data_IF_975939835840
#
_entry.id   IF_975939835840
#
_cell.length_a   1.000
_cell.length_b   1.000
_cell.length_c   1.000
_cell.angle_alpha   90.00
_cell.angle_beta   90.00
_cell.angle_gamma   90.00
#
_symmetry.space_group_name_H-M   'P 1'
#
loop_
_entity.id
_entity.type
_entity.pdbx_description
1 polymer ?
#
# COMPACT_ATOMS: atom_id res chain seq x y z
N UNK A 1 10.55 3.73 21.66
CA UNK A 1 10.65 3.63 20.40
C UNK A 1 10.65 4.70 19.57
N UNK A 2 11.89 4.93 18.60
CA UNK A 2 11.40 6.28 17.43
C UNK A 2 10.32 6.24 16.67
N UNK A 3 9.46 6.59 16.32
CA UNK A 3 8.24 6.98 15.65
C UNK A 3 8.49 8.02 14.55
N UNK A 4 8.97 8.05 13.59
CA UNK A 4 9.18 8.84 12.75
C UNK A 4 7.87 9.08 11.42
N UNK A 5 7.49 10.27 11.74
CA UNK A 5 6.15 10.56 11.00
C UNK A 5 6.73 10.93 9.21
N UNK A 6 6.61 10.46 8.47
CA UNK A 6 7.19 10.86 7.14
C UNK A 6 6.31 11.40 5.83
N UNK A 7 6.33 12.82 5.78
CA UNK A 7 6.19 13.93 4.71
C UNK A 7 6.00 13.47 3.51
N UNK A 8 4.79 12.48 3.18
CA UNK A 8 3.99 12.04 1.73
C UNK A 8 4.39 12.64 1.12
N UNK A 9 3.65 14.44 1.22
CA UNK A 9 3.94 15.09 0.22
C UNK A 9 5.49 15.96 -0.46
N UNK A 10 6.40 15.20 0.45
CA UNK A 10 7.52 15.08 -0.14
C UNK A 10 7.71 14.36 -1.62
N UNK A 11 7.32 13.77 -1.71
CA UNK A 11 7.79 12.21 -2.97
C UNK A 11 6.72 13.10 -3.78
N UNK A 12 7.38 12.93 -4.81
CA UNK A 12 7.11 13.15 -6.66
C UNK A 12 5.88 12.16 -6.88
N UNK A 13 5.97 10.83 -6.28
CA UNK A 13 4.99 9.71 -6.80
C UNK A 13 4.94 8.34 -5.67
N UNK A 14 4.09 8.25 -5.80
CA UNK A 14 3.95 6.93 -4.78
C UNK A 14 3.08 5.79 -5.53
N UNK A 15 3.56 4.51 -6.20
CA UNK A 15 2.92 3.76 -6.64
C UNK A 15 3.02 2.59 -5.88
N UNK A 16 2.46 1.83 -5.56
CA UNK A 16 1.87 0.65 -5.41
C UNK A 16 2.65 -1.09 -6.45
N UNK A 17 3.93 -0.93 -6.16
CA UNK A 17 5.38 -1.94 -6.65
C UNK A 17 4.76 -3.49 -6.43
N UNK A 18 3.75 -3.68 -5.34
CA UNK A 18 3.26 -5.49 -4.74
C UNK A 18 2.13 -5.25 -4.25
N UNK A 19 1.29 -5.89 -5.15
CA UNK A 19 -0.19 -5.92 -4.39
C UNK A 19 -0.73 -6.17 -3.18
N UNK A 20 -1.22 -5.84 -2.18
CA UNK A 20 -1.67 -6.01 -0.79
C UNK A 20 -1.96 -7.35 -0.68
N UNK A 21 -1.05 -7.87 0.69
CA UNK A 21 -1.15 -9.22 1.24
C UNK A 21 -1.44 -9.14 2.09
N UNK A 22 -2.68 -10.13 2.96
CA UNK A 22 -2.48 -10.61 4.10
C UNK A 22 -1.29 -10.70 5.19
N UNK A 23 -0.48 -9.88 6.14
CA UNK A 23 0.61 -10.58 6.61
C UNK A 23 0.16 -11.86 7.49
N UNK A 24 0.89 -12.88 7.38
CA UNK A 24 0.89 -13.63 8.61
C UNK A 24 1.53 -13.88 9.56
N UNK A 25 1.30 -13.78 10.72
CA UNK A 25 1.80 -13.90 11.99
C UNK A 25 2.67 -15.40 12.34
N UNK A 26 1.78 -16.49 11.91
CA UNK A 26 2.75 -18.11 11.63
C UNK A 26 2.33 -18.48 10.16
N UNK A 27 3.47 -18.61 9.22
CA UNK A 27 3.31 -18.81 8.04
C UNK A 27 3.13 -20.57 8.16
N UNK A 28 2.89 -21.58 9.18
CA UNK A 28 3.19 -22.62 9.11
C UNK A 28 1.16 -22.99 9.41
N UNK A 29 0.41 -22.17 10.19
CA UNK A 29 -0.45 -22.65 10.33
C UNK A 29 -1.32 -21.24 9.40
N UNK A 30 -0.68 -20.53 8.82
CA UNK A 30 -1.84 -19.54 8.14
C UNK A 30 -2.16 -18.44 8.82
N UNK A 31 -2.15 -18.47 10.20
CA UNK A 31 -2.63 -17.30 11.09
C UNK A 31 -2.28 -16.28 10.65
N UNK A 32 -3.31 -14.66 10.32
CA UNK A 32 -2.77 -13.86 10.11
C UNK A 32 -2.86 -13.33 11.23
N UNK A 33 -1.81 -11.65 10.80
CA UNK A 33 -1.30 -10.76 11.87
C UNK A 33 -2.95 -9.60 12.18
N UNK A 34 -3.03 -9.46 13.36
CA UNK A 34 -4.17 -8.71 13.73
C UNK A 34 -3.08 -7.32 14.17
N UNK A 35 -4.17 -5.96 13.84
CA UNK A 35 -3.49 -5.21 14.55
C UNK A 35 -4.38 -5.21 15.97
N UNK A 36 -3.18 -4.66 16.90
CA UNK A 36 -4.09 -4.81 18.26
C UNK A 36 -4.95 -3.61 18.46
N UNK A 37 -4.80 -2.20 17.69
CA UNK A 37 -5.74 -1.13 18.30
C UNK A 37 -6.61 -1.44 17.10
N UNK A 38 -6.77 -1.80 16.05
CA UNK A 38 -7.91 -2.15 15.30
C UNK A 38 -9.29 -2.48 14.85
N UNK A 39 -8.00 -4.38 15.75
CA UNK A 39 -8.66 -5.54 15.25
C UNK A 39 -8.93 -6.19 13.87
N UNK A 40 -8.36 -5.34 13.09
CA UNK A 40 -8.13 -5.72 11.58
C UNK A 40 -7.12 -6.28 11.31
N UNK A 41 -6.80 -6.96 10.22
CA UNK A 41 -6.20 -7.94 9.59
C UNK A 41 -4.94 -7.07 9.35
N UNK A 42 -3.74 -7.18 9.02
CA UNK A 42 -2.64 -6.17 8.97
C UNK A 42 -2.16 -6.80 7.33
N UNK A 43 -2.03 -5.75 6.10
CA UNK A 43 -1.38 -6.20 4.81
C UNK A 43 -0.59 -5.53 4.55
N UNK A 44 0.28 -6.51 3.97
CA UNK A 44 1.84 -5.78 3.21
C UNK A 44 1.40 -5.27 1.96
N UNK A 45 2.11 -3.82 1.58
CA UNK A 45 1.89 -3.64 0.36
C UNK A 45 3.13 -2.59 -0.15
N UNK A 46 3.61 -3.07 -0.93
CA UNK A 46 5.41 -2.73 -1.40
C UNK A 46 4.79 -1.77 -2.19
N UNK A 47 5.36 -0.42 -1.94
CA UNK A 47 5.15 0.88 -2.32
C UNK A 47 6.55 1.47 -3.17
N UNK A 48 6.49 1.86 -4.34
CA UNK A 48 7.40 2.59 -4.99
C UNK A 48 7.37 3.60 -4.56
N UNK A 49 8.55 4.22 -3.95
CA UNK A 49 8.34 5.90 -3.22
C UNK A 49 9.88 7.06 -4.02
N UNK A 50 9.01 7.91 -4.68
CA UNK A 50 10.00 8.36 -6.00
C UNK A 50 10.23 10.00 -5.34
N UNK A 51 11.35 10.67 -5.31
CA UNK A 51 11.82 11.67 -4.60
C UNK A 51 12.69 12.44 -5.68
N UNK A 52 11.81 13.01 -6.39
CA UNK A 52 12.98 13.90 -7.75
C UNK A 52 13.89 12.74 -8.74
N UNK A 53 14.59 12.45 -9.05
CA UNK A 53 15.39 11.59 -9.58
C UNK A 53 15.97 10.18 -8.29
N UNK A 54 15.66 9.82 -8.07
CA UNK A 54 15.49 8.27 -6.83
C UNK A 54 14.34 7.93 -6.70
N UNK A 55 14.35 6.71 -6.27
CA UNK A 55 13.33 5.91 -6.10
C UNK A 55 13.67 4.24 -5.01
N UNK A 56 12.65 4.19 -3.92
CA UNK A 56 12.77 3.27 -2.95
C UNK A 56 11.97 2.29 -3.12
N UNK A 57 11.87 1.02 -3.00
CA UNK A 57 10.68 0.13 -2.89
C UNK A 57 10.50 -0.48 -1.34
N UNK A 58 9.35 -0.20 -0.31
CA UNK A 58 9.10 -0.34 0.49
C UNK A 58 8.31 -0.79 1.03
N UNK A 59 8.44 -1.98 2.16
CA UNK A 59 6.93 -2.68 2.50
C UNK A 59 6.66 -1.62 3.40
N UNK A 60 5.33 -1.39 3.32
CA UNK A 60 4.39 -0.87 4.36
C UNK A 60 3.39 -1.94 4.98
N UNK A 61 3.06 -1.85 6.32
CA UNK A 61 1.82 -2.55 6.82
C UNK A 61 0.85 -1.17 7.10
N UNK A 62 -0.72 -1.91 6.70
CA UNK A 62 -1.84 -0.95 6.61
C UNK A 62 -2.89 -1.82 7.75
N UNK A 63 -3.61 -1.87 8.31
CA UNK A 63 -4.15 -2.33 8.97
C UNK A 63 -5.84 -2.33 8.38
N UNK A 64 -6.18 -3.40 7.96
CA UNK A 64 -7.46 -3.34 6.95
C UNK A 64 -7.39 -3.94 5.55
N UNK A 65 -7.86 -4.20 4.48
CA UNK A 65 -7.16 -4.41 3.39
C UNK A 65 -7.64 -3.00 2.39
N UNK A 66 -6.89 -2.45 1.45
CA UNK A 66 -6.69 -1.13 0.78
C UNK A 66 -7.53 -1.78 -0.44
N UNK A 67 -8.50 -1.53 -0.20
CA UNK A 67 -9.75 -1.67 -1.78
C UNK A 67 -9.48 -0.64 -2.74
N UNK A 68 -8.97 -1.51 -3.97
CA UNK A 68 -8.79 -0.77 -5.19
C UNK A 68 -6.96 -0.31 -5.66
N UNK A 69 -6.24 -0.99 -4.47
CA UNK A 69 -4.49 -0.91 -4.62
C UNK A 69 -4.23 -2.08 -5.07
N UNK A 70 -3.79 -2.06 -6.57
CA UNK A 70 -3.48 -3.16 -7.45
C UNK A 70 -1.88 -2.76 -7.87
N UNK A 71 -1.33 -3.56 -8.36
CA UNK A 71 0.35 -3.29 -9.09
C UNK A 71 0.23 -2.00 -9.90
N UNK A 72 1.01 -1.23 -10.42
CA UNK A 72 1.40 -0.10 -11.02
C UNK A 72 0.34 1.14 -10.45
N UNK A 73 -0.72 1.02 -9.65
CA UNK A 73 -1.89 1.85 -9.20
C UNK A 73 -1.01 2.93 -8.48
N UNK A 74 -1.19 4.66 -8.77
CA UNK A 74 -0.57 5.59 -8.11
C UNK A 74 -1.28 5.33 -6.49
N UNK A 75 -1.19 5.62 -5.51
CA UNK A 75 -1.51 5.83 -4.24
C UNK A 75 -1.44 7.19 -3.57
N UNK A 76 -2.21 7.35 -2.56
CA UNK A 76 -1.90 7.96 -1.62
C UNK A 76 -2.17 7.49 -0.19
N UNK A 77 -0.71 8.15 0.33
CA UNK A 77 -0.55 7.05 1.94
C UNK A 77 -1.04 8.02 3.00
N UNK A 78 -1.44 7.76 4.05
CA UNK A 78 -1.60 8.71 4.99
C UNK A 78 -1.29 7.93 6.18
N UNK A 79 -0.92 8.95 6.84
CA UNK A 79 0.06 8.94 8.39
C UNK A 79 1.25 7.70 8.39
N UNK A 80 2.27 7.91 7.19
CA UNK A 80 2.95 6.85 6.97
C UNK A 80 4.00 7.11 8.47
N UNK A 81 4.37 6.35 9.02
CA UNK A 81 5.40 6.07 10.29
C UNK A 81 6.64 5.25 9.74
N UNK A 82 7.88 5.76 10.34
CA UNK A 82 8.90 4.70 9.61
C UNK A 82 9.49 4.29 11.12
N UNK A 83 9.82 3.25 11.70
CA UNK A 83 10.07 2.99 13.40
C UNK A 83 11.73 2.48 12.63
N UNK A 84 12.52 2.45 13.29
CA UNK A 84 14.03 2.04 13.28
C UNK A 84 13.90 0.91 14.64
N UNK A 85 14.29 -0.37 13.90
CA UNK A 85 14.58 -1.39 15.12
C UNK A 85 15.82 -2.17 14.95
N UNK A 86 16.33 -2.90 16.11
CA UNK A 86 17.29 -3.68 16.46
C UNK A 86 16.67 -4.99 16.96
N UNK A 87 17.17 -5.98 16.86
CA UNK A 87 17.27 -6.97 17.38
C UNK A 87 17.88 -7.84 17.19
N UNK A 88 18.70 -8.49 18.07
CA UNK A 88 19.83 -9.67 18.08
C UNK A 88 21.18 -9.41 17.20
N UNK A 89 21.02 -8.37 16.84
CA UNK A 89 22.36 -7.92 15.48
C UNK A 89 21.45 -7.69 14.45
N UNK A 90 20.80 -7.90 14.35
CA UNK A 90 19.59 -7.36 12.87
C UNK A 90 19.18 -5.63 12.96
N UNK A 91 18.99 -5.05 12.16
CA UNK A 91 18.48 -4.04 12.43
C UNK A 91 17.87 -3.11 10.96
N UNK A 92 16.74 -2.72 10.81
CA UNK A 92 16.53 -2.16 10.09
C UNK A 92 15.53 -0.81 10.28
N UNK A 93 14.32 -1.04 8.73
CA UNK A 93 13.23 -0.17 9.36
C UNK A 93 11.93 -0.06 8.93
N UNK A 94 11.17 -0.36 9.65
CA UNK A 94 9.90 -1.15 9.93
C UNK A 94 8.60 0.42 8.79
N UNK A 95 7.88 0.12 7.87
CA UNK A 95 7.07 1.34 7.63
C UNK A 95 5.27 0.92 7.61
N UNK A 96 4.68 1.94 8.54
CA UNK A 96 3.25 1.78 8.61
C UNK A 96 2.29 2.79 8.43
N UNK A 97 1.61 2.45 7.74
CA UNK A 97 0.64 3.86 7.45
C UNK A 97 -0.97 3.16 8.27
N UNK A 98 -1.78 4.27 8.13
CA UNK A 98 -3.32 4.41 8.94
C UNK A 98 -3.95 4.21 7.50
N UNK A 99 -3.60 4.15 5.99
CA UNK A 99 -4.57 3.96 5.37
C UNK A 99 -3.87 4.17 3.96
N UNK A 100 -3.64 3.44 2.91
CA UNK A 100 -3.23 3.42 1.42
C UNK A 100 -4.17 3.35 0.43
N UNK A 101 -5.18 4.57 -0.44
CA UNK A 101 -5.74 4.46 -1.54
C UNK A 101 -5.12 4.89 -2.24
N UNK A 102 -6.09 4.16 -3.62
CA UNK A 102 -5.54 4.82 -5.35
C UNK A 102 -6.13 5.92 -5.26
N UNK A 103 -5.39 6.92 -6.04
CA UNK A 103 -5.21 8.06 -6.71
C UNK A 103 -6.35 8.64 -7.43
N UNK A 104 -6.47 7.38 -8.31
CA UNK A 104 -7.90 7.65 -9.59
C UNK A 104 -9.16 6.04 -9.22
N UNK A 105 -10.14 6.65 -8.68
CA UNK A 105 -11.07 5.46 -8.96
C UNK A 105 -10.50 4.63 -10.00
N UNK A 106 -10.81 3.17 -10.46
CA UNK A 106 -10.68 2.00 -11.29
C UNK A 106 -11.67 2.66 -12.09
N UNK A 107 -11.56 2.91 -13.39
CA UNK A 107 -12.48 3.76 -14.45
C UNK A 107 -13.05 2.81 -14.19
N UNK A 108 -14.67 2.57 -14.84
CA UNK A 108 -15.88 1.82 -15.04
C UNK A 108 -15.36 1.95 -16.76
N UNK A 109 -14.71 1.65 -17.20
CA UNK A 109 -14.78 1.30 -18.59
C UNK A 109 -16.28 0.41 -18.99
N UNK A 110 -16.95 1.48 -18.98
CA UNK A 110 -18.54 1.10 -19.51
C UNK A 110 -17.99 0.90 -21.46
N UNK A 111 -17.67 0.23 -21.53
CA UNK A 111 -17.13 -0.10 -23.15
C UNK A 111 -18.69 -0.02 -24.14
N UNK A 112 -19.18 1.15 -24.27
CA UNK A 112 -20.31 1.73 -25.84
C UNK A 112 -20.83 0.43 -26.57
N UNK A 113 -21.62 -0.16 -26.15
CA UNK A 113 -21.41 -1.16 -27.62
C UNK A 113 -21.86 -0.20 -28.65
N UNK A 114 -21.46 -0.19 -29.75
CA UNK A 114 -21.84 0.22 -31.02
C UNK A 114 -23.54 -0.31 -31.72
N UNK A 115 -24.15 0.61 -31.31
CA UNK A 115 -25.24 1.14 -31.75
C UNK A 115 -25.30 0.28 -33.35
N UNK A 116 -25.63 -0.64 -33.89
CA UNK A 116 -25.97 -1.09 -35.18
C UNK A 116 -26.82 -0.13 -35.99
N UNK A 117 -26.66 0.82 -36.76
CA UNK A 117 -27.64 1.31 -37.56
C UNK A 117 -27.78 0.78 -38.73
N UNK A 118 -28.73 0.66 -38.97
CA UNK A 118 -29.58 -0.11 -40.19
C UNK A 118 -30.52 0.90 -40.53
N UNK A 119 -30.10 1.50 -41.80
CA UNK A 119 -31.19 2.17 -42.60
C UNK A 119 -30.96 3.60 -43.59
N UNK A 120 -30.41 3.55 -44.55
CA UNK A 120 -31.21 4.16 -45.53
C UNK A 120 -30.77 3.49 -47.02
#
# INVERSE_FOLDING_TARGET
>A
MVALPIDTAKFTAIICAVAPTPRLANRETGQVRVDRDTGKTVYQVGLCLMAGTTADVVNVNVPGEPSGVQNGVPVQVRDLIATPWENEGRHGVAFRAAEIKPLSAPGTSTAGAPGKGAGQ
#
